data_IF_499880883715
#
_entry.id   IF_499880883715
#
_cell.length_a   1.000
_cell.length_b   1.000
_cell.length_c   1.000
_cell.angle_alpha   90.00
_cell.angle_beta   90.00
_cell.angle_gamma   90.00
#
_symmetry.space_group_name_H-M   'P 1'
#
loop_
_entity.id
_entity.type
_entity.pdbx_description
1 polymer ?
#
# COMPACT_ATOMS: atom_id res chain seq x y z
N UNK A 1 -4.08 28.82 -2.58
CA UNK A 1 -4.47 27.49 -1.84
C UNK A 1 -3.04 26.48 -2.07
N UNK A 2 -1.88 26.85 -1.47
CA UNK A 2 -1.26 25.85 -1.10
C UNK A 2 -1.07 24.45 -1.68
N UNK A 3 -0.72 23.64 -2.52
CA UNK A 3 -1.01 22.36 -2.61
C UNK A 3 -0.49 21.42 -1.60
N UNK A 4 -1.28 20.67 -0.92
CA UNK A 4 -0.62 19.81 0.14
C UNK A 4 0.73 19.36 -0.36
N UNK A 5 1.80 19.01 0.37
CA UNK A 5 2.64 18.70 0.26
C UNK A 5 3.07 16.38 0.11
N UNK A 6 3.04 16.40 -1.49
CA UNK A 6 2.93 14.67 -1.26
C UNK A 6 3.53 13.80 -0.37
N UNK A 7 3.17 13.01 -0.28
CA UNK A 7 3.48 11.58 0.80
C UNK A 7 4.22 10.72 0.19
N UNK A 8 5.21 10.09 0.04
CA UNK A 8 6.05 9.13 -0.54
C UNK A 8 6.07 7.55 0.50
N UNK A 9 5.27 6.68 -0.18
CA UNK A 9 5.34 5.23 0.30
C UNK A 9 6.28 4.58 -0.08
N UNK A 10 7.37 4.35 0.44
CA UNK A 10 8.48 2.99 0.41
C UNK A 10 8.04 1.84 0.98
N UNK A 11 8.10 0.71 0.13
CA UNK A 11 7.82 -0.35 0.33
C UNK A 11 8.80 -1.52 -0.06
N UNK A 12 9.50 -2.16 0.93
CA UNK A 12 10.92 -3.19 1.01
C UNK A 12 9.98 -4.15 1.38
N UNK A 13 10.96 -5.45 0.68
CA UNK A 13 10.73 -6.72 1.18
C UNK A 13 12.49 -7.18 1.79
N UNK A 14 12.78 -6.88 2.76
CA UNK A 14 13.66 -7.23 3.29
C UNK A 14 14.60 -9.12 3.25
N UNK A 15 13.84 -9.67 2.87
CA UNK A 15 14.41 -10.94 3.34
C UNK A 15 14.27 -11.16 1.54
N UNK A 16 14.25 -10.73 0.59
CA UNK A 16 14.56 -10.88 -0.89
C UNK A 16 16.05 -10.82 -1.02
N UNK A 17 16.80 -11.70 -2.11
CA UNK A 17 18.09 -11.28 -2.58
C UNK A 17 19.15 -10.91 -1.13
N UNK A 18 20.22 -10.34 -1.15
CA UNK A 18 21.30 -9.85 -0.72
C UNK A 18 20.81 -9.08 0.59
N UNK A 19 20.48 -8.39 0.16
CA UNK A 19 20.21 -7.25 1.37
C UNK A 19 18.47 -6.57 1.24
N UNK A 20 17.81 -7.53 0.65
CA UNK A 20 16.30 -6.83 0.32
C UNK A 20 16.22 -6.55 -1.05
N UNK A 21 14.55 -6.19 -1.70
CA UNK A 21 14.70 -5.41 -3.01
C UNK A 21 13.44 -4.65 -2.31
N UNK A 22 13.23 -3.27 -3.31
CA UNK A 22 12.31 -2.67 -3.41
C UNK A 22 10.74 -3.09 -4.17
N UNK A 23 10.04 -3.11 -3.74
CA UNK A 23 8.55 -3.77 -3.69
C UNK A 23 8.18 -2.59 -4.78
N UNK A 24 7.37 -1.33 -3.88
CA UNK A 24 7.25 -0.33 -4.81
C UNK A 24 7.46 1.34 -3.76
N UNK A 25 7.34 2.27 -5.02
CA UNK A 25 7.96 3.53 -4.18
C UNK A 25 6.45 4.04 -4.89
N UNK A 26 5.70 4.89 -4.04
CA UNK A 26 4.56 5.52 -4.94
C UNK A 26 4.26 6.90 -3.91
N UNK A 27 4.49 7.87 -4.95
CA UNK A 27 4.32 9.25 -4.53
C UNK A 27 2.67 9.57 -4.84
N UNK A 28 1.93 10.17 -3.75
CA UNK A 28 0.45 10.55 -3.49
C UNK A 28 0.30 11.09 -2.55
N UNK A 29 -1.09 11.48 -2.84
CA UNK A 29 -1.63 12.62 -1.67
C UNK A 29 -1.75 12.03 -1.14
N UNK A 30 -2.00 13.26 0.72
CA UNK A 30 -1.63 12.29 1.93
C UNK A 30 -2.69 11.62 2.13
N UNK A 31 -2.26 10.11 2.45
CA UNK A 31 -3.49 9.93 2.81
C UNK A 31 -3.21 8.65 4.29
N UNK A 32 -3.79 8.10 5.39
CA UNK A 32 -3.46 7.14 6.33
C UNK A 32 -3.50 5.89 5.82
N UNK A 33 -4.27 5.60 5.04
CA UNK A 33 -4.62 3.85 4.07
C UNK A 33 -4.00 3.79 2.98
N UNK A 34 -3.43 3.04 2.55
CA UNK A 34 -3.00 2.30 1.11
C UNK A 34 -3.46 1.04 1.39
N UNK A 35 -3.57 0.36 0.27
CA UNK A 35 -3.62 -1.53 -0.09
C UNK A 35 -2.61 -1.33 -1.08
N UNK A 36 -2.05 -2.68 -1.05
CA UNK A 36 -0.44 -3.08 -1.56
C UNK A 36 -1.20 -4.45 -1.94
N UNK A 37 -1.18 -4.50 -4.00
CA UNK A 37 -1.22 -5.37 -4.54
C UNK A 37 -0.13 -6.25 -4.55
N UNK A 38 -0.25 -7.60 -4.15
CA UNK A 38 0.65 -9.38 -4.14
C UNK A 38 1.82 -8.71 -3.03
N UNK A 39 1.43 -8.51 -1.89
CA UNK A 39 2.58 -7.66 -1.16
C UNK A 39 3.59 -9.11 -0.40
N UNK A 40 4.27 -8.94 -0.19
CA UNK A 40 5.27 -9.92 0.36
C UNK A 40 5.02 -10.33 1.33
N UNK A 41 5.58 -11.68 2.39
CA UNK A 41 5.46 -11.92 3.44
C UNK A 41 5.70 -11.41 4.57
N UNK A 42 7.32 -10.26 4.25
CA UNK A 42 7.35 -9.40 5.10
C UNK A 42 7.66 -8.15 4.49
N UNK A 43 7.45 -6.83 5.02
CA UNK A 43 7.52 -5.68 4.32
C UNK A 43 8.14 -5.00 5.60
N UNK A 44 9.27 -4.24 5.01
CA UNK A 44 9.60 -2.83 5.54
C UNK A 44 8.93 -1.52 5.10
N UNK A 45 7.84 -0.39 5.26
CA UNK A 45 7.60 0.38 5.22
C UNK A 45 8.20 1.75 5.42
N UNK A 46 8.37 2.76 4.84
CA UNK A 46 8.63 4.47 5.11
C UNK A 46 7.86 5.37 4.51
N UNK A 47 7.15 6.13 5.26
CA UNK A 47 6.31 7.02 4.68
C UNK A 47 6.81 8.43 4.92
N UNK A 48 7.50 9.15 4.03
CA UNK A 48 7.89 10.79 4.26
C UNK A 48 6.60 11.42 3.27
N UNK A 49 7.08 12.63 3.80
CA UNK A 49 6.50 13.75 3.24
C UNK A 49 7.28 14.47 2.33
N UNK A 50 7.37 15.29 1.46
CA UNK A 50 8.33 15.85 0.47
C UNK A 50 9.38 14.61 -0.02
N UNK A 51 10.25 15.89 -0.34
CA UNK A 51 11.77 15.23 -0.68
C UNK A 51 12.52 13.98 0.41
N UNK A 52 12.04 14.08 1.69
CA UNK A 52 13.30 13.35 2.90
C UNK A 52 12.33 12.90 4.65
N UNK A 53 11.20 13.98 4.72
CA UNK A 53 10.78 14.05 6.27
C UNK A 53 10.39 12.50 6.18
N UNK A 54 10.52 11.61 7.33
CA UNK A 54 10.24 10.56 7.69
C UNK A 54 9.18 10.88 8.28
N UNK A 55 7.59 10.40 8.26
CA UNK A 55 6.50 10.50 8.65
C UNK A 55 6.36 9.34 9.87
N UNK A 56 6.13 8.09 8.99
CA UNK A 56 6.26 6.93 10.09
C UNK A 56 6.95 5.19 9.43
N UNK A 57 7.08 4.84 10.39
CA UNK A 57 8.00 3.40 10.11
C UNK A 57 6.93 2.34 10.35
N UNK A 58 7.32 0.92 9.82
CA UNK A 58 7.10 -0.12 9.79
C UNK A 58 8.30 -0.72 9.35
N UNK A 59 9.09 -1.98 10.25
CA UNK A 59 10.49 -2.18 10.27
C UNK A 59 10.32 -3.60 9.95
N UNK A 60 9.16 -4.71 10.15
CA UNK A 60 8.87 -5.90 10.03
C UNK A 60 7.39 -6.74 10.23
N UNK A 61 6.93 -5.78 8.94
CA UNK A 61 5.57 -6.10 8.87
C UNK A 61 5.42 -7.53 8.45
N UNK A 62 5.33 -8.65 9.05
CA UNK A 62 4.98 -10.10 8.64
C UNK A 62 3.39 -9.97 8.08
N UNK A 63 3.45 -11.16 7.37
CA UNK A 63 1.92 -11.10 7.32
C UNK A 63 1.14 -12.02 8.28
N UNK A 64 0.28 -11.68 8.73
CA UNK A 64 -1.07 -12.70 9.85
C UNK A 64 -1.50 -13.66 9.04
N UNK A 65 -2.10 -14.67 9.21
CA UNK A 65 -3.24 -15.47 8.26
C UNK A 65 -2.41 -16.02 7.00
N UNK A 66 -3.70 -16.61 6.00
CA UNK A 66 -3.01 -16.65 4.63
C UNK A 66 -2.83 -15.33 3.41
N UNK A 67 -2.09 -15.81 2.47
CA UNK A 67 -1.72 -15.10 1.88
C UNK A 67 -3.11 -14.73 0.87
N UNK A 68 -3.34 -13.27 1.06
CA UNK A 68 -4.75 -12.69 0.35
C UNK A 68 -3.85 -11.77 -0.78
N UNK A 69 -4.25 -11.43 -1.81
CA UNK A 69 -3.42 -10.72 -3.06
C UNK A 69 -3.77 -9.65 -2.63
N UNK A 70 -4.07 -8.60 -1.80
CA UNK A 70 -4.15 -6.98 -0.94
C UNK A 70 -3.55 -7.40 -0.06
N UNK A 71 -3.20 -6.42 0.59
CA UNK A 71 -2.64 -6.19 1.85
C UNK A 71 -2.95 -4.53 2.52
N UNK A 72 -3.65 -4.36 3.57
CA UNK A 72 -4.09 -3.17 3.94
C UNK A 72 -2.62 -2.78 4.99
N UNK A 73 -2.43 -1.33 4.56
CA UNK A 73 -1.63 -0.51 5.29
C UNK A 73 -2.39 0.62 6.05
N UNK A 74 -1.55 1.14 7.41
CA UNK A 74 -1.97 1.87 8.42
C UNK A 74 -1.17 2.64 8.78
N UNK A 75 -1.09 4.09 8.50
CA UNK A 75 -0.12 5.19 9.13
C UNK A 75 -0.62 5.05 10.66
N UNK A 76 -0.17 4.88 11.44
CA UNK A 76 -0.82 5.46 13.04
C UNK A 76 0.09 6.69 13.57
N UNK A 77 0.20 7.64 13.61
CA UNK A 77 0.71 8.58 14.33
C UNK A 77 2.62 7.91 13.33
N UNK A 78 3.57 8.01 14.13
CA UNK A 78 4.85 7.15 13.60
C UNK A 78 4.95 6.10 13.10
N UNK A 79 4.16 5.28 13.47
CA UNK A 79 4.07 3.63 12.82
C UNK A 79 3.29 3.51 11.86
N UNK A 80 3.63 2.43 11.27
CA UNK A 80 2.90 1.58 10.36
C UNK A 80 2.24 0.17 10.36
N UNK A 81 1.13 0.14 10.61
CA UNK A 81 0.46 -1.48 10.78
C UNK A 81 -0.15 -2.12 9.83
N UNK A 82 0.19 -3.33 9.45
CA UNK A 82 0.13 -4.21 8.84
C UNK A 82 -0.90 -4.88 8.94
N UNK A 83 -2.27 -5.17 7.93
CA UNK A 83 -3.74 -6.03 8.31
C UNK A 83 -4.00 -6.40 6.98
N UNK A 84 -3.83 -8.11 6.71
CA UNK A 84 -3.92 -9.01 5.57
C UNK A 84 -5.12 -9.10 5.50
N UNK A 85 -6.22 -8.91 4.82
CA UNK A 85 -8.13 -9.13 4.84
C UNK A 85 -8.02 -8.76 3.37
N UNK A 86 -9.58 -9.27 3.09
CA UNK A 86 -10.26 -9.09 2.01
C UNK A 86 -10.65 -7.71 2.23
N UNK A 87 -10.76 -6.65 0.99
CA UNK A 87 -11.37 -5.78 1.55
C UNK A 87 -12.77 -5.76 2.06
N UNK A 88 -13.34 -4.47 1.99
CA UNK A 88 -15.08 -4.42 2.20
C UNK A 88 -15.20 -3.42 1.67
N UNK A 89 -16.75 -2.85 1.61
CA UNK A 89 -17.41 -1.46 1.16
C UNK A 89 -16.61 -0.09 1.63
N UNK A 90 -16.25 -0.67 2.66
CA UNK A 90 -15.45 0.68 3.45
C UNK A 90 -14.13 1.25 3.33
N UNK A 91 -13.96 0.00 2.02
CA UNK A 91 -12.23 0.36 1.69
C UNK A 91 -12.45 0.89 -0.02
N UNK A 92 -13.61 1.48 -0.34
CA UNK A 92 -13.83 1.98 -1.74
C UNK A 92 -13.50 3.65 -1.98
N UNK A 93 -12.94 3.84 -2.75
CA UNK A 93 -11.82 5.04 -2.81
C UNK A 93 -10.11 5.08 -2.12
N UNK A 94 -10.22 3.70 -1.26
CA UNK A 94 -8.69 3.60 -1.13
C UNK A 94 -7.59 3.44 -2.48
N UNK A 95 -6.83 4.46 -1.83
CA UNK A 95 -5.49 3.89 -2.80
C UNK A 95 -4.84 2.67 -3.00
N UNK A 96 -4.21 2.12 -4.08
CA UNK A 96 -4.08 0.66 -3.80
C UNK A 96 -2.75 0.82 -5.06
N UNK A 97 -1.46 1.05 -4.19
CA UNK A 97 -0.13 0.55 -4.94
C UNK A 97 -0.34 -0.75 -5.45
N UNK A 98 0.32 -1.04 -6.57
CA UNK A 98 0.63 -2.19 -7.24
C UNK A 98 2.43 -1.77 -7.31
N UNK A 99 2.67 -3.39 -7.29
CA UNK A 99 4.14 -3.57 -7.58
C UNK A 99 4.90 -2.51 -8.64
N UNK A 100 5.90 -2.08 -8.48
CA UNK A 100 6.31 -1.09 -9.27
C UNK A 100 6.33 0.59 -9.23
N UNK A 101 5.03 0.92 -8.03
CA UNK A 101 4.68 2.25 -7.38
C UNK A 101 3.59 2.69 -8.46
N UNK A 102 2.91 2.51 -9.46
CA UNK A 102 2.14 2.87 -9.63
C UNK A 102 0.69 3.08 -8.90
N UNK A 103 0.19 4.03 -8.29
CA UNK A 103 -1.07 4.27 -7.02
C UNK A 103 -2.27 4.48 -7.99
N UNK A 104 -3.28 3.61 -7.56
CA UNK A 104 -4.92 4.06 -8.60
C UNK A 104 -6.22 3.75 -7.58
N UNK A 105 -6.90 4.39 -7.26
CA UNK A 105 -8.04 4.07 -6.65
C UNK A 105 -9.06 2.71 -7.07
N UNK A 106 -9.13 2.32 -5.66
CA UNK A 106 -9.87 1.29 -5.89
C UNK A 106 -11.24 1.28 -5.85
N UNK A 107 -12.18 0.89 -6.93
CA UNK A 107 -13.37 1.19 -7.67
C UNK A 107 -14.44 0.28 -7.33
N UNK A 108 -14.13 -0.87 -7.26
CA UNK A 108 -14.77 -2.21 -7.22
C UNK A 108 -13.90 -3.60 -6.28
N UNK A 109 -14.60 -4.67 -5.93
CA UNK A 109 -14.18 -5.53 -5.08
C UNK A 109 -14.66 -6.96 -5.12
N UNK A 110 -14.57 -8.14 -5.41
CA UNK A 110 -15.26 -9.07 -5.31
C UNK A 110 -14.01 -10.36 -4.97
N UNK A 111 -14.51 -11.71 -3.95
CA UNK A 111 -13.67 -12.92 -4.65
C UNK A 111 -14.84 -13.58 -3.79
N UNK A 112 -14.32 -14.89 -4.63
CA UNK A 112 -15.41 -16.15 -4.48
C UNK A 112 -15.61 -16.61 -2.87
N UNK A 113 -16.42 -16.91 -2.23
CA UNK A 113 -16.51 -17.85 -0.66
C UNK A 113 -15.52 -18.12 0.08
N UNK A 114 -14.85 -19.13 -1.32
CA UNK A 114 -13.56 -20.34 -0.85
C UNK A 114 -12.32 -19.23 -1.16
N UNK A 115 -12.63 -18.09 -1.44
CA UNK A 115 -11.04 -17.21 -1.38
C UNK A 115 -10.04 -17.82 -2.44
N UNK A 116 -10.43 -18.82 -4.00
CA UNK A 116 -10.05 -19.01 -4.80
C UNK A 116 -9.66 -17.98 -6.42
N UNK A 117 -10.87 -17.17 -6.09
CA UNK A 117 -11.12 -16.57 -7.38
C UNK A 117 -11.56 -14.94 -6.40
N UNK A 118 -10.73 -13.93 -7.32
CA UNK A 118 -10.64 -12.57 -6.95
C UNK A 118 -10.91 -11.57 -8.33
N UNK A 119 -11.72 -10.31 -7.90
CA UNK A 119 -11.26 -9.35 -9.17
C UNK A 119 -11.26 -7.90 -8.55
N UNK A 120 -10.86 -7.05 -8.82
CA UNK A 120 -11.17 -5.62 -8.32
C UNK A 120 -10.76 -4.93 -9.72
N UNK A 121 -11.51 -3.77 -9.45
CA UNK A 121 -11.32 -2.58 -10.49
C UNK A 121 -10.51 -1.46 -10.12
N UNK A 122 -9.21 -1.27 -10.44
CA UNK A 122 -8.80 -0.55 -9.93
C UNK A 122 -8.32 0.94 -10.97
N UNK A 123 -9.12 1.70 -10.63
CA UNK A 123 -8.91 3.36 -11.58
C UNK A 123 -7.00 4.25 -11.33
N UNK A 124 -6.65 4.29 -12.97
CA UNK A 124 -5.41 5.27 -12.33
C UNK A 124 -5.96 6.51 -13.47
N UNK A 125 -5.90 7.58 -13.14
CA UNK A 125 -6.07 8.70 -13.43
C UNK A 125 -4.47 9.49 -13.56
N UNK A 126 -4.20 10.38 -14.75
CA UNK A 126 -3.54 11.43 -14.25
C UNK A 126 -3.99 12.32 -14.58
N UNK A 127 -3.44 13.67 -14.00
CA UNK A 127 -3.79 15.29 -14.23
C UNK A 127 -2.39 15.57 -14.08
N UNK A 128 -2.31 16.07 -15.49
CA UNK A 128 -0.78 16.94 -15.88
C UNK A 128 -1.61 18.43 -15.40
N UNK A 129 -0.91 18.96 -14.49
CA UNK A 129 -0.80 20.41 -14.29
C UNK A 129 0.07 21.33 -14.78
#
# INVERSE_FOLDING_TARGET
>A
MELPTLQTWELYYPEAAATGIEVSRARLDPTAVVWVHAAPPVLAVTVREGDDRVLARGASLKRAGPQLPMTRLEQRGANVTREDRWPTDTDLGAVVILPGGEAGVLKSWWNAADGNEWRWTVEFSNRRG
#
